data_IF_284508566601
#
_entry.id   IF_284508566601
#
_cell.length_a   1.000
_cell.length_b   1.000
_cell.length_c   1.000
_cell.angle_alpha   90.00
_cell.angle_beta   90.00
_cell.angle_gamma   90.00
#
_symmetry.space_group_name_H-M   'P 1'
#
loop_
_entity.id
_entity.type
_entity.pdbx_description
1 polymer ?
#
# COMPACT_ATOMS: atom_id res chain seq x y z
N UNK A 1 1.03 10.05 1.70
CA UNK A 1 1.53 9.57 0.87
C UNK A 1 1.69 10.38 -0.57
N UNK A 2 2.80 10.80 -0.79
CA UNK A 2 3.34 12.06 -2.12
C UNK A 2 3.13 11.61 -3.41
N UNK A 3 3.71 9.95 -3.31
CA UNK A 3 3.61 9.67 -4.73
C UNK A 3 3.59 8.10 -4.45
N UNK A 4 3.42 7.28 -5.71
CA UNK A 4 4.34 5.81 -5.76
C UNK A 4 4.45 5.34 -6.99
N UNK A 5 4.83 4.34 -7.11
CA UNK A 5 5.65 3.63 -8.11
C UNK A 5 4.96 1.56 -8.54
N UNK A 6 4.63 1.54 -9.66
CA UNK A 6 4.16 0.29 -10.03
C UNK A 6 4.51 -0.49 -11.22
N UNK A 7 5.28 -1.68 -11.29
CA UNK A 7 5.31 -2.34 -11.66
C UNK A 7 5.12 -3.56 -12.00
N UNK A 8 4.58 -4.06 -13.36
CA UNK A 8 4.03 -5.21 -13.13
C UNK A 8 3.40 -5.74 -14.62
N UNK A 9 3.59 -6.82 -15.07
CA UNK A 9 2.55 -7.08 -16.31
C UNK A 9 1.06 -6.93 -16.19
N UNK A 10 0.60 -7.28 -14.82
CA UNK A 10 -0.56 -7.35 -14.29
C UNK A 10 -1.70 -8.68 -14.52
N UNK A 11 -0.76 -9.79 -14.73
CA UNK A 11 -1.28 -10.95 -15.44
C UNK A 11 -0.78 -11.92 -14.33
N UNK A 12 -1.93 -13.31 -14.21
CA UNK A 12 -1.88 -14.33 -13.32
C UNK A 12 -0.48 -14.68 -13.37
N UNK A 13 -0.19 -14.84 -12.24
CA UNK A 13 1.29 -15.10 -11.17
C UNK A 13 2.59 -14.34 -11.56
N UNK A 14 2.04 -12.61 -12.05
CA UNK A 14 3.02 -11.53 -12.07
C UNK A 14 3.27 -11.15 -10.59
N UNK A 15 4.52 -10.86 -10.49
CA UNK A 15 4.98 -9.96 -9.56
C UNK A 15 4.42 -8.18 -9.61
N UNK A 16 4.34 -8.01 -8.59
CA UNK A 16 3.34 -6.78 -8.11
C UNK A 16 4.69 -5.53 -7.66
N UNK A 17 5.61 -5.04 -8.53
CA UNK A 17 6.69 -4.42 -7.95
C UNK A 17 6.51 -3.24 -6.99
N UNK A 18 5.88 -2.57 -5.97
CA UNK A 18 4.98 -1.44 -5.37
C UNK A 18 6.28 -0.35 -4.49
N UNK A 19 6.49 0.54 -4.92
CA UNK A 19 7.57 1.73 -4.25
C UNK A 19 6.38 2.85 -3.64
N UNK A 20 6.39 3.36 -2.74
CA UNK A 20 5.88 4.28 -2.02
C UNK A 20 7.00 5.24 -1.21
N UNK A 21 5.95 6.62 -1.60
CA UNK A 21 6.83 7.70 -1.02
C UNK A 21 5.78 8.60 -0.17
N UNK A 22 6.69 8.16 1.24
CA UNK A 22 5.99 8.57 2.41
C UNK A 22 6.20 9.82 2.93
N UNK A 23 5.68 10.97 3.55
CA UNK A 23 6.09 11.79 4.20
C UNK A 23 5.15 12.21 5.32
N UNK A 24 6.13 12.17 6.30
CA UNK A 24 5.46 12.95 7.43
C UNK A 24 4.99 13.98 7.79
N UNK A 25 3.30 14.65 8.02
CA UNK A 25 3.65 16.05 8.26
C UNK A 25 3.82 16.24 9.81
N UNK A 26 3.90 15.41 10.74
CA UNK A 26 3.95 15.92 12.08
C UNK A 26 4.62 14.33 12.81
N UNK A 27 5.36 14.93 13.54
CA UNK A 27 5.92 13.95 14.63
C UNK A 27 5.17 12.33 14.89
N UNK A 28 5.65 11.20 14.54
CA UNK A 28 5.06 10.23 15.25
C UNK A 28 5.33 9.02 15.90
N UNK A 29 4.81 9.25 17.43
CA UNK A 29 5.13 8.68 18.38
C UNK A 29 5.42 7.66 18.30
N UNK A 30 4.56 6.57 17.62
CA UNK A 30 4.64 5.26 17.66
C UNK A 30 4.62 4.22 16.26
N UNK A 31 5.09 3.58 16.24
CA UNK A 31 5.81 2.34 14.97
C UNK A 31 4.48 1.75 14.13
N UNK A 32 3.82 2.43 13.00
CA UNK A 32 3.23 1.46 12.18
C UNK A 32 3.40 0.64 11.31
N UNK A 33 2.69 -0.36 10.89
CA UNK A 33 2.96 -1.43 9.96
C UNK A 33 2.46 -0.55 8.84
N UNK A 34 3.02 -0.79 7.69
CA UNK A 34 2.48 0.01 6.71
C UNK A 34 1.78 -1.61 6.04
N UNK A 35 0.54 -1.64 5.67
CA UNK A 35 -0.30 -3.03 4.58
C UNK A 35 -0.59 -2.37 3.08
N UNK A 36 -0.39 -3.36 2.46
CA UNK A 36 -0.83 -3.50 1.18
C UNK A 36 -1.39 -4.57 0.67
N UNK A 37 -2.78 -4.47 0.17
CA UNK A 37 -3.75 -5.14 0.02
C UNK A 37 -3.72 -5.33 -1.53
N UNK A 38 -4.09 -6.87 -2.15
CA UNK A 38 -5.00 -6.57 -3.56
C UNK A 38 -5.71 -7.38 -3.35
N UNK A 39 -7.05 -6.64 -3.76
CA UNK A 39 -8.48 -7.02 -3.40
C UNK A 39 -9.34 -6.77 -4.52
N UNK A 40 -9.89 -8.14 -4.91
CA UNK A 40 -10.54 -8.16 -5.77
C UNK A 40 -12.01 -7.40 -5.82
N UNK A 41 -12.79 -7.30 -6.81
CA UNK A 41 -14.20 -6.91 -6.66
C UNK A 41 -14.83 -7.26 -5.93
N UNK A 42 -14.94 -8.53 -5.67
CA UNK A 42 -15.69 -9.78 -4.84
C UNK A 42 -15.72 -9.29 -3.19
N UNK A 43 -14.68 -8.22 -3.18
CA UNK A 43 -14.22 -8.12 -1.96
C UNK A 43 -13.02 -8.83 -1.02
N UNK A 44 -12.64 -10.48 -1.91
CA UNK A 44 -11.61 -11.06 -1.27
C UNK A 44 -10.39 -10.54 -1.62
N UNK A 45 -9.67 -10.56 -0.08
CA UNK A 45 -8.42 -9.90 -0.43
C UNK A 45 -7.21 -11.56 -0.80
N UNK A 46 -6.41 -11.12 -2.21
CA UNK A 46 -5.77 -12.32 -3.29
C UNK A 46 -4.31 -12.28 -2.64
N UNK A 47 -3.59 -10.79 -2.55
CA UNK A 47 -2.27 -10.94 -1.88
C UNK A 47 -1.98 -9.86 -0.87
N UNK A 48 -1.24 -9.73 -0.01
CA UNK A 48 -1.04 -8.81 1.04
C UNK A 48 -0.06 -9.03 1.52
N UNK A 49 0.80 -7.80 1.84
CA UNK A 49 1.72 -7.55 1.87
C UNK A 49 2.08 -6.55 3.28
N UNK A 50 2.23 -6.76 4.70
CA UNK A 50 2.34 -6.08 5.66
C UNK A 50 3.89 -6.24 6.39
N UNK A 51 4.33 -4.88 7.10
CA UNK A 51 5.79 -4.61 7.16
C UNK A 51 5.94 -3.47 8.00
N UNK A 52 6.49 -3.60 8.97
CA UNK A 52 7.01 -2.15 8.96
C UNK A 52 8.20 -1.74 8.16
N UNK A 53 7.87 -0.37 8.02
CA UNK A 53 8.50 0.67 6.65
C UNK A 53 10.21 -0.03 6.57
N UNK A 54 10.38 0.64 5.66
CA UNK A 54 11.64 -0.55 4.80
C UNK A 54 12.12 -1.48 5.53
N UNK A 55 11.71 -2.35 5.87
CA UNK A 55 11.63 -4.11 6.17
C UNK A 55 11.90 -3.77 7.69
N UNK A 56 11.72 -2.65 8.53
CA UNK A 56 11.78 -2.51 9.88
C UNK A 56 12.84 -1.62 9.77
N UNK A 57 13.88 -1.17 9.32
CA UNK A 57 15.16 -0.51 9.37
C UNK A 57 14.45 1.13 9.55
N UNK A 58 14.06 1.46 9.32
CA UNK A 58 12.88 2.87 9.39
C UNK A 58 11.76 3.24 10.16
N UNK A 59 11.38 2.64 11.39
CA UNK A 59 10.14 2.61 11.72
C UNK A 59 9.75 4.13 11.99
N UNK A 60 8.74 4.63 11.72
CA UNK A 60 7.42 5.78 11.79
C UNK A 60 7.70 6.78 13.05
N UNK A 61 8.12 6.17 13.99
CA UNK A 61 8.54 6.59 15.04
C UNK A 61 9.89 7.84 15.04
N UNK A 62 10.63 7.43 14.01
CA UNK A 62 12.15 7.67 13.45
C UNK A 62 11.89 8.77 12.41
N UNK A 63 10.84 9.06 11.62
CA UNK A 63 11.10 10.47 10.80
C UNK A 63 11.22 11.01 11.08
N UNK A 64 11.81 11.95 10.11
CA UNK A 64 11.55 13.69 10.56
C UNK A 64 10.61 13.98 9.80
N UNK A 65 9.91 14.81 10.23
CA UNK A 65 8.93 15.75 9.56
C UNK A 65 9.30 16.52 8.10
N UNK A 66 8.21 16.16 7.56
CA UNK A 66 8.44 16.34 5.89
C UNK A 66 9.68 15.32 4.81
N UNK A 67 10.54 14.64 5.69
CA UNK A 67 11.64 13.65 5.22
C UNK A 67 10.31 13.10 4.16
N UNK A 68 11.06 12.87 3.04
CA UNK A 68 10.59 11.68 2.07
C UNK A 68 10.79 10.35 2.08
N UNK A 69 10.47 9.54 2.76
CA UNK A 69 10.53 7.71 3.17
C UNK A 69 10.44 7.10 1.73
N UNK A 70 11.15 6.49 1.50
CA UNK A 70 10.91 4.94 0.26
C UNK A 70 10.97 3.92 0.77
N UNK A 71 9.70 3.10 0.56
CA UNK A 71 9.04 1.96 1.13
C UNK A 71 8.82 0.90 0.14
N UNK A 72 9.50 0.01 -0.63
CA UNK A 72 9.16 -0.81 -1.32
C UNK A 72 8.67 -2.25 -0.87
N UNK A 73 7.60 -3.21 -1.73
CA UNK A 73 6.73 -4.08 -1.37
C UNK A 73 6.68 -4.43 -2.97
N UNK A 74 6.86 -6.12 -2.16
CA UNK A 74 6.20 -7.24 -3.63
C UNK A 74 4.93 -7.64 -3.32
N UNK A 75 4.49 -7.44 -3.78
CA UNK A 75 3.28 -8.93 -3.85
C UNK A 75 3.30 -9.64 -5.27
N UNK A 76 2.62 -10.53 -4.93
CA UNK A 76 2.15 -11.74 -6.39
C UNK A 76 1.00 -11.84 -6.70
N UNK A 77 0.26 -11.81 -7.75
CA UNK A 77 -1.14 -12.19 -8.17
C UNK A 77 -1.08 -13.89 -8.38
N UNK A 78 -2.17 -14.24 -7.74
CA UNK A 78 -2.60 -15.42 -7.85
C UNK A 78 -2.21 -16.24 -8.90
N UNK A 79 -1.98 -17.00 -9.65
CA UNK A 79 -1.99 -17.98 -10.91
C UNK A 79 -3.30 -18.48 -11.25
N UNK A 80 -4.06 -18.97 -10.16
CA UNK A 80 -5.56 -18.64 -10.23
C UNK A 80 -6.71 -17.73 -10.28
N UNK A 81 -5.73 -16.49 -10.26
CA UNK A 81 -6.71 -15.18 -9.67
C UNK A 81 -8.55 -15.14 -10.82
N UNK A 82 -9.43 -15.33 -9.96
CA UNK A 82 -10.42 -15.09 -10.82
C UNK A 82 -10.45 -13.82 -11.72
N UNK A 83 -11.47 -13.80 -12.67
CA UNK A 83 -11.30 -13.04 -13.71
C UNK A 83 -12.62 -12.06 -13.55
N UNK A 84 -11.52 -10.71 -12.95
CA UNK A 84 -12.71 -9.98 -12.48
C UNK A 84 -11.76 -8.70 -12.16
N UNK A 85 -12.22 -7.31 -11.58
CA UNK A 85 -11.47 -6.15 -11.38
C UNK A 85 -10.57 -6.26 -9.97
N UNK A 86 -9.20 -5.67 -10.21
CA UNK A 86 -8.22 -5.38 -9.23
C UNK A 86 -8.25 -4.39 -8.26
N UNK A 87 -7.86 -4.17 -7.22
CA UNK A 87 -7.36 -2.54 -6.44
C UNK A 87 -6.35 -3.42 -5.81
N UNK A 88 -5.05 -2.79 -5.71
CA UNK A 88 -3.87 -2.26 -4.89
C UNK A 88 -4.40 -0.99 -3.94
N UNK A 89 -4.29 -1.66 -2.91
CA UNK A 89 -4.29 -0.48 -1.47
C UNK A 89 -2.89 -0.44 -0.53
N UNK A 90 -3.23 0.58 0.23
CA UNK A 90 -2.32 0.88 1.04
C UNK A 90 -2.53 1.87 2.42
N UNK A 91 -1.73 1.31 3.37
CA UNK A 91 -2.46 1.92 4.52
C UNK A 91 -1.42 2.03 5.49
N UNK A 92 -1.65 2.55 6.89
CA UNK A 92 -0.57 2.35 8.34
C UNK A 92 -1.71 1.71 9.19
N UNK A 93 -1.30 0.86 10.28
CA UNK A 93 -1.79 0.76 11.07
C UNK A 93 -0.97 0.08 12.37
N UNK A 94 -1.53 0.19 13.74
CA UNK A 94 -0.61 0.21 15.11
C UNK A 94 -1.13 -1.48 15.13
N UNK A 95 -0.14 -2.14 15.36
CA UNK A 95 -0.25 -3.84 15.51
C UNK A 95 -1.45 -4.08 17.13
N UNK A 96 -0.55 -3.29 17.85
CA UNK A 96 -1.38 -4.23 19.02
C UNK A 96 -2.31 -3.71 19.12
N UNK A 97 -3.41 -2.51 18.03
CA UNK A 97 -4.81 -2.14 18.50
C UNK A 97 -5.91 -2.48 17.33
N UNK A 98 -5.05 -2.36 15.64
CA UNK A 98 -5.49 -2.24 14.29
C UNK A 98 -5.88 -0.97 14.24
N UNK A 99 -5.68 -0.38 15.04
CA UNK A 99 -6.28 1.35 14.38
C UNK A 99 -5.44 2.04 13.56
N UNK A 100 -5.98 2.23 12.57
CA UNK A 100 -5.81 2.62 10.91
C UNK A 100 -5.20 4.20 11.43
N UNK A 101 -3.60 5.07 10.86
CA UNK A 101 -3.41 6.02 10.46
C UNK A 101 -4.46 6.65 9.63
N UNK A 102 -4.91 8.24 9.61
CA UNK A 102 -5.53 8.74 8.60
C UNK A 102 -4.23 9.23 7.42
N UNK A 103 -4.53 8.65 6.14
CA UNK A 103 -3.40 9.19 5.21
C UNK A 103 -4.05 10.36 4.37
N UNK A 104 -3.21 11.15 3.78
CA UNK A 104 -3.39 12.30 2.83
C UNK A 104 -3.17 11.94 1.67
N UNK A 105 -3.50 11.24 0.52
CA UNK A 105 -3.51 10.84 -0.46
C UNK A 105 -2.89 11.91 -1.75
N UNK A 106 -1.80 12.91 -1.48
CA UNK A 106 -1.47 13.67 -2.39
C UNK A 106 -0.84 13.12 -3.90
N UNK A 107 -0.97 12.32 -4.18
CA UNK A 107 -0.95 11.35 -5.51
C UNK A 107 -1.42 11.72 -6.00
N UNK A 108 -3.25 11.50 -5.58
CA UNK A 108 -4.29 12.16 -6.38
C UNK A 108 -4.34 13.87 -5.71
N UNK A 109 -4.72 14.50 -7.59
CA UNK A 109 -4.90 16.03 -7.92
C UNK A 109 -5.18 16.23 -6.83
N UNK A 110 -6.14 15.76 -5.78
CA UNK A 110 -6.73 16.32 -4.26
C UNK A 110 -6.43 16.55 -3.03
N UNK A 111 -5.33 15.64 -2.61
CA UNK A 111 -4.44 15.32 -1.84
C UNK A 111 -6.11 14.51 -0.36
N UNK A 112 -6.76 13.59 -1.17
CA UNK A 112 -7.90 13.24 -0.47
C UNK A 112 -7.63 12.38 0.81
N UNK A 113 -7.90 12.35 1.93
CA UNK A 113 -7.78 11.80 3.42
C UNK A 113 -8.93 10.73 3.36
N UNK A 114 -8.06 9.68 4.36
CA UNK A 114 -8.94 8.67 4.66
C UNK A 114 -7.74 7.31 5.10
N UNK A 115 -8.53 6.24 5.90
CA UNK A 115 -7.56 5.11 6.60
C UNK A 115 -6.91 4.11 5.48
N UNK A 116 -6.92 4.18 4.43
CA UNK A 116 -6.55 3.69 3.40
C UNK A 116 -6.63 4.57 1.70
N UNK A 117 -5.40 4.20 1.03
CA UNK A 117 -5.48 4.98 -0.76
C UNK A 117 -5.60 3.25 -1.42
N UNK A 118 -6.43 3.90 -2.16
CA UNK A 118 -6.69 2.89 -3.38
C UNK A 118 -5.64 3.23 -4.58
N UNK A 119 -4.81 2.87 -5.02
CA UNK A 119 -3.48 2.91 -5.64
C UNK A 119 -3.67 2.62 -7.08
N UNK A 120 -4.42 1.81 -7.37
CA UNK A 120 -3.87 1.43 -9.11
C UNK A 120 -5.28 0.10 -9.29
N UNK A 121 -6.07 0.71 -9.69
CA UNK A 121 -7.12 -0.80 -10.44
C UNK A 121 -6.75 -1.29 -12.12
N UNK A 122 -6.97 -2.85 -11.59
CA UNK A 122 -6.89 -3.25 -13.27
C UNK A 122 -7.74 -4.28 -13.58
N UNK A 123 -7.28 -4.97 -14.66
CA UNK A 123 -8.36 -6.22 -14.68
C UNK A 123 -7.93 -7.38 -15.23
N UNK A 124 -8.25 -8.44 -14.71
CA UNK A 124 -7.78 -9.49 -15.25
C UNK A 124 -8.80 -10.51 -16.29
N UNK A 125 -8.91 -10.61 -17.90
CA UNK A 125 -9.58 -11.29 -18.39
C UNK A 125 -9.42 -12.87 -18.21
N UNK A 126 -11.05 -13.27 -18.45
CA UNK A 126 -11.25 -14.77 -18.39
C UNK A 126 -10.23 -15.57 -19.78
N UNK A 127 -9.87 -16.21 -19.21
CA UNK A 127 -9.01 -16.56 -20.94
C UNK A 127 -8.14 -17.49 -20.00
#
# INVERSE_FOLDING_TARGET
LIGYKLESGFRRGDGLHLTLYWQALGQLDQDYVVFNHLTGEDGVTYAQKDNPPVDGYYPTSRWAVGQVVRDRYDLFIPADAPAQAYVIETGLYLPATGQRLNILDCAAASCAGGDRVALYRFEIGGG
#
